data_IF_143286172432
#
_entry.id   IF_143286172432
#
_cell.length_a   1.000
_cell.length_b   1.000
_cell.length_c   1.000
_cell.angle_alpha   90.00
_cell.angle_beta   90.00
_cell.angle_gamma   90.00
#
_symmetry.space_group_name_H-M   'P 1'
#
loop_
_entity.id
_entity.type
_entity.pdbx_description
1 polymer ?
#
# COMPACT_ATOMS: atom_id res chain seq x y z
N UNK A 1 -30.75 -34.64 -60.96
CA UNK A 1 -31.48 -33.89 -60.38
C UNK A 1 -30.12 -34.09 -58.93
N UNK A 2 -29.89 -33.48 -58.20
CA UNK A 2 -28.89 -33.27 -57.00
C UNK A 2 -29.18 -32.42 -56.28
N UNK A 3 -29.65 -32.65 -55.17
CA UNK A 3 -30.36 -31.39 -54.10
C UNK A 3 -29.28 -30.69 -53.20
N UNK A 4 -28.77 -29.70 -53.50
CA UNK A 4 -27.42 -29.04 -52.20
C UNK A 4 -27.94 -28.43 -51.12
N UNK A 5 -27.14 -29.22 -49.74
CA UNK A 5 -28.22 -29.34 -48.33
C UNK A 5 -27.19 -28.40 -47.69
N UNK A 6 -27.41 -27.23 -47.45
CA UNK A 6 -26.73 -25.92 -46.95
C UNK A 6 -26.63 -26.28 -45.82
N UNK A 7 -25.61 -26.58 -44.65
CA UNK A 7 -25.31 -26.89 -42.87
C UNK A 7 -25.38 -25.79 -42.71
N UNK A 8 -25.97 -24.53 -42.19
CA UNK A 8 -25.75 -23.42 -41.27
C UNK A 8 -25.12 -24.01 -39.99
N UNK A 9 -23.57 -24.29 -39.66
CA UNK A 9 -23.07 -23.76 -37.96
C UNK A 9 -23.47 -23.04 -37.57
N UNK A 10 -24.40 -22.93 -36.61
CA UNK A 10 -24.74 -21.86 -35.20
C UNK A 10 -23.83 -22.37 -34.92
N UNK A 11 -22.59 -21.54 -34.30
CA UNK A 11 -21.45 -21.26 -33.40
C UNK A 11 -22.07 -20.79 -32.09
N UNK A 12 -22.91 -21.14 -30.92
CA UNK A 12 -23.09 -20.44 -30.03
C UNK A 12 -21.80 -20.29 -29.08
N UNK A 13 -21.31 -18.90 -29.03
CA UNK A 13 -20.07 -18.61 -28.14
C UNK A 13 -20.71 -18.50 -26.95
N UNK A 14 -20.32 -19.59 -26.16
CA UNK A 14 -20.22 -19.52 -24.53
C UNK A 14 -18.87 -17.99 -23.98
N UNK A 15 -19.57 -17.19 -23.84
CA UNK A 15 -18.55 -16.03 -23.43
C UNK A 15 -18.17 -16.28 -21.71
N UNK A 16 -17.44 -17.01 -21.49
CA UNK A 16 -17.06 -17.00 -19.78
C UNK A 16 -16.58 -15.74 -19.34
N UNK A 17 -17.60 -15.00 -18.97
CA UNK A 17 -17.42 -13.71 -17.83
C UNK A 17 -16.76 -14.39 -16.58
N UNK A 18 -15.43 -14.59 -16.55
CA UNK A 18 -14.58 -15.29 -15.23
C UNK A 18 -14.93 -13.77 -14.38
N UNK A 19 -15.45 -13.48 -13.16
CA UNK A 19 -15.15 -12.21 -12.40
C UNK A 19 -13.50 -12.17 -12.03
N UNK A 20 -13.02 -11.17 -12.47
CA UNK A 20 -11.99 -10.68 -11.85
C UNK A 20 -12.33 -10.15 -10.38
N UNK A 21 -11.65 -11.05 -9.27
CA UNK A 21 -11.88 -10.05 -7.94
C UNK A 21 -11.16 -8.94 -7.96
N UNK A 22 -11.90 -7.73 -7.79
CA UNK A 22 -12.08 -6.61 -7.82
C UNK A 22 -11.26 -6.17 -6.50
N UNK A 23 -9.91 -5.70 -6.53
CA UNK A 23 -8.88 -5.49 -5.13
C UNK A 23 -10.10 -4.41 -4.63
N UNK A 24 -9.77 -5.48 -3.39
CA UNK A 24 -10.72 -4.37 -2.47
C UNK A 24 -10.78 -2.84 -1.88
N UNK A 25 -8.73 -3.40 -1.48
CA UNK A 25 -8.05 -2.74 -0.98
C UNK A 25 -6.75 -2.45 -1.20
N UNK A 26 -6.05 -1.43 -0.76
CA UNK A 26 -4.94 -1.29 -1.77
C UNK A 26 -3.76 -0.44 -0.59
N UNK A 27 -2.41 -0.48 -0.59
CA UNK A 27 -1.62 -0.31 0.34
C UNK A 27 -0.58 0.33 -0.52
N UNK A 28 -0.25 1.80 -0.05
CA UNK A 28 1.05 2.42 -0.90
C UNK A 28 2.29 2.43 0.21
N UNK A 29 3.64 1.79 -0.28
CA UNK A 29 4.53 2.05 0.42
C UNK A 29 5.86 2.61 -0.28
N UNK A 30 6.61 3.16 0.80
CA UNK A 30 8.10 3.44 0.31
C UNK A 30 9.21 3.15 1.57
N UNK A 31 10.40 3.67 0.98
CA UNK A 31 11.39 3.53 1.53
C UNK A 31 12.71 4.05 1.14
N UNK A 32 12.57 5.65 1.46
CA UNK A 32 13.37 6.80 0.56
C UNK A 32 15.08 6.29 0.84
N UNK A 33 15.49 6.43 2.10
CA UNK A 33 16.73 5.66 2.21
C UNK A 33 16.78 4.39 2.36
N UNK A 34 18.31 3.76 1.98
CA UNK A 34 19.04 2.48 2.56
C UNK A 34 18.76 1.86 3.79
N UNK A 35 17.81 0.97 3.97
CA UNK A 35 17.79 0.06 5.21
C UNK A 35 18.75 -1.26 5.43
N UNK A 36 19.37 -1.53 6.29
CA UNK A 36 19.71 -2.54 6.68
C UNK A 36 19.02 -3.48 7.10
N UNK A 37 18.83 -5.02 7.04
CA UNK A 37 17.90 -5.40 7.92
C UNK A 37 19.17 -7.04 8.26
N UNK A 38 19.45 -7.08 9.68
CA UNK A 38 20.45 -8.53 10.06
C UNK A 38 19.71 -9.67 10.11
N UNK A 39 20.29 -10.50 9.42
CA UNK A 39 19.63 -11.95 9.60
C UNK A 39 20.82 -13.14 10.29
N UNK A 40 20.61 -13.64 11.39
CA UNK A 40 21.40 -14.66 11.98
C UNK A 40 21.15 -16.14 10.92
N UNK A 41 19.79 -16.10 10.19
CA UNK A 41 19.52 -17.15 9.50
C UNK A 41 19.61 -16.71 7.69
N UNK A 42 20.91 -17.47 6.81
CA UNK A 42 20.89 -17.14 5.65
C UNK A 42 19.64 -17.51 4.91
N UNK A 43 19.16 -18.32 4.92
CA UNK A 43 17.38 -18.63 4.60
C UNK A 43 16.52 -17.94 4.86
N UNK A 44 16.35 -17.26 5.84
CA UNK A 44 15.47 -15.94 6.32
C UNK A 44 15.88 -14.86 5.35
N UNK A 45 17.19 -14.56 5.34
CA UNK A 45 17.34 -13.44 4.38
C UNK A 45 17.64 -13.37 2.66
N UNK A 46 17.45 -14.64 2.63
CA UNK A 46 17.40 -14.98 0.85
C UNK A 46 15.71 -15.21 0.87
N UNK A 47 14.25 -15.36 2.15
CA UNK A 47 13.19 -15.43 1.56
C UNK A 47 12.83 -13.39 1.88
N UNK A 48 13.78 -13.12 3.05
CA UNK A 48 13.34 -11.36 2.80
C UNK A 48 14.18 -10.42 1.57
N UNK A 49 14.65 -10.88 1.43
CA UNK A 49 15.76 -10.12 -0.11
C UNK A 49 14.66 -10.78 -1.23
N UNK A 50 13.77 -11.90 -1.69
CA UNK A 50 13.38 -12.08 -2.68
C UNK A 50 11.88 -11.82 -2.09
N UNK A 51 11.22 -11.39 -1.30
CA UNK A 51 9.85 -10.41 -0.76
C UNK A 51 10.04 -9.31 -1.27
N UNK A 52 11.53 -8.50 -0.73
CA UNK A 52 11.27 -6.77 -1.43
C UNK A 52 11.81 -6.92 -2.62
N UNK A 53 12.30 -7.44 -3.34
CA UNK A 53 12.53 -7.70 -4.68
C UNK A 53 11.40 -7.81 -5.34
N UNK A 54 10.64 -8.95 -5.09
CA UNK A 54 9.02 -8.80 -5.53
C UNK A 54 8.42 -7.65 -5.51
N UNK A 55 8.53 -6.83 -4.19
CA UNK A 55 7.93 -5.32 -4.18
C UNK A 55 8.63 -4.39 -5.23
N UNK A 56 9.65 -4.71 -5.94
CA UNK A 56 10.30 -3.90 -6.78
C UNK A 56 11.21 -3.43 -5.82
N UNK A 57 11.44 -3.45 -4.90
CA UNK A 57 12.99 -2.67 -4.10
C UNK A 57 14.19 -2.87 -4.95
N UNK A 58 15.08 -1.77 -4.58
CA UNK A 58 16.62 -2.17 -4.97
C UNK A 58 16.82 -3.04 -3.83
N UNK A 59 17.22 -4.14 -3.46
CA UNK A 59 17.99 -4.73 -3.06
C UNK A 59 19.75 -5.68 -3.05
N UNK A 60 20.08 -5.69 -2.10
CA UNK A 60 21.56 -6.69 -2.43
C UNK A 60 21.30 -7.67 -1.14
N UNK A 61 22.10 -8.68 -1.19
CA UNK A 61 22.63 -8.99 0.15
C UNK A 61 24.05 -8.39 0.40
N UNK A 62 24.36 -8.17 1.96
CA UNK A 62 25.59 -7.99 2.35
C UNK A 62 26.02 -9.12 2.82
N UNK A 63 27.26 -9.86 3.24
CA UNK A 63 27.82 -10.71 3.73
C UNK A 63 28.83 -10.49 4.78
N UNK A 64 28.66 -10.47 6.07
CA UNK A 64 30.25 -10.21 6.99
C UNK A 64 30.14 -10.91 8.06
N UNK A 65 31.38 -11.05 8.78
CA UNK A 65 31.47 -11.61 10.38
C UNK A 65 30.58 -12.79 10.37
N UNK A 66 30.08 -13.70 9.13
CA UNK A 66 29.43 -14.75 9.82
C UNK A 66 27.86 -14.76 9.69
N UNK A 67 27.41 -13.20 9.41
CA UNK A 67 25.92 -13.07 9.39
C UNK A 67 25.68 -12.61 7.57
N UNK A 68 24.35 -12.56 7.71
CA UNK A 68 23.71 -12.18 6.42
C UNK A 68 22.67 -10.73 6.34
N UNK A 69 23.37 -9.43 6.26
CA UNK A 69 22.19 -8.78 5.71
C UNK A 69 21.96 -8.53 4.57
N UNK A 70 20.26 -7.83 4.78
CA UNK A 70 19.79 -7.56 3.60
C UNK A 70 19.41 -6.11 2.95
N UNK A 71 20.21 -5.47 2.32
CA UNK A 71 20.41 -4.20 2.08
C UNK A 71 19.19 -3.00 1.24
N UNK A 72 18.37 -2.67 1.58
CA UNK A 72 17.27 -2.32 0.64
C UNK A 72 16.39 -1.22 0.71
N UNK A 73 15.73 -0.12 -0.35
CA UNK A 73 14.97 0.37 -0.33
C UNK A 73 14.15 0.73 -1.47
N UNK A 74 12.94 1.38 -0.98
CA UNK A 74 11.90 1.85 -2.56
C UNK A 74 11.99 3.03 -2.35
N UNK A 75 12.97 4.13 -3.23
CA UNK A 75 12.82 5.65 -3.62
C UNK A 75 11.24 6.07 -3.20
N UNK A 76 10.53 5.47 -4.31
CA UNK A 76 9.57 6.21 -4.38
C UNK A 76 8.42 5.20 -3.87
N UNK A 77 7.12 6.08 -3.78
CA UNK A 77 5.73 5.24 -3.51
C UNK A 77 5.59 4.41 -4.69
N UNK A 78 4.98 3.07 -4.15
CA UNK A 78 4.75 1.70 -4.71
C UNK A 78 3.48 1.91 -4.10
N UNK A 79 2.32 0.91 -4.50
CA UNK A 79 1.14 0.57 -4.15
C UNK A 79 1.08 -1.00 -4.38
N UNK A 80 0.83 -1.96 -3.54
CA UNK A 80 0.05 -2.93 -3.90
C UNK A 80 -1.68 -3.42 -3.37
N UNK A 81 -2.52 -3.67 -4.59
CA UNK A 81 -3.66 -4.26 -4.38
C UNK A 81 -4.17 -5.51 -3.49
N UNK A 82 -4.91 -5.63 -2.91
CA UNK A 82 -5.12 -6.66 -1.56
C UNK A 82 -6.76 -6.94 -1.79
N UNK A 83 -7.14 -8.22 -1.64
CA UNK A 83 -8.34 -8.44 -1.55
C UNK A 83 -9.23 -8.63 -0.17
N UNK A 84 -8.29 -7.85 0.61
CA UNK A 84 -9.38 -7.96 2.06
C UNK A 84 -8.61 -6.90 2.84
N UNK A 85 -9.35 -6.35 3.28
CA UNK A 85 -8.94 -5.54 4.38
C UNK A 85 -7.90 -6.26 5.51
N UNK A 86 -8.52 -7.25 5.87
CA UNK A 86 -7.36 -8.33 7.02
C UNK A 86 -6.15 -8.49 6.02
N UNK A 87 -5.86 -8.33 4.85
CA UNK A 87 -4.59 -8.67 4.13
C UNK A 87 -3.95 -7.70 4.17
N UNK A 88 -4.85 -6.22 4.13
CA UNK A 88 -4.14 -5.11 3.94
C UNK A 88 -3.37 -4.51 5.28
N UNK A 89 -4.32 -4.97 6.23
CA UNK A 89 -3.24 -4.69 7.96
C UNK A 89 -2.06 -5.79 7.60
N UNK A 90 -2.17 -7.26 7.44
CA UNK A 90 -1.24 -8.18 7.97
C UNK A 90 -0.06 -7.14 6.45
N UNK A 91 -0.08 -6.76 5.49
CA UNK A 91 1.15 -6.49 4.43
C UNK A 91 1.40 -5.20 5.02
N UNK A 92 0.40 -4.07 5.48
CA UNK A 92 0.95 -3.35 6.32
C UNK A 92 1.89 -3.16 7.55
N UNK A 93 1.34 -4.25 8.65
CA UNK A 93 2.34 -4.61 9.85
C UNK A 93 3.37 -5.20 8.96
N UNK A 94 3.83 -5.65 8.21
CA UNK A 94 4.88 -6.72 7.86
C UNK A 94 5.75 -5.30 6.96
N UNK A 95 5.01 -5.02 5.85
CA UNK A 95 6.05 -3.41 5.72
C UNK A 95 6.47 -2.51 6.56
N UNK A 96 5.48 -1.72 7.70
CA UNK A 96 6.12 -0.86 9.00
C UNK A 96 6.95 -1.83 9.55
N UNK A 97 7.40 -3.08 9.88
CA UNK A 97 7.91 -4.14 10.51
C UNK A 97 9.14 -4.15 9.72
N UNK A 98 9.42 -4.17 8.15
CA UNK A 98 10.71 -3.87 7.38
C UNK A 98 10.78 -2.52 7.21
N UNK A 99 10.52 -1.70 8.06
CA UNK A 99 11.01 -0.07 8.07
C UNK A 99 10.26 0.56 6.65
N UNK A 100 9.02 0.39 6.20
CA UNK A 100 8.78 0.91 4.92
C UNK A 100 7.67 2.04 6.08
N UNK A 101 7.43 3.23 5.22
CA UNK A 101 6.59 4.08 5.64
C UNK A 101 5.20 3.66 4.42
N UNK A 102 4.54 3.41 5.60
CA UNK A 102 2.85 2.58 4.54
C UNK A 102 1.90 4.30 4.76
N UNK A 103 0.69 3.87 3.59
CA UNK A 103 -0.32 4.56 3.54
C UNK A 103 -1.49 3.61 3.51
N UNK A 104 -2.61 2.82 4.37
CA UNK A 104 -3.62 2.14 4.50
C UNK A 104 -5.13 3.27 4.72
N UNK A 105 -6.05 3.69 3.88
CA UNK A 105 -6.74 4.62 4.24
C UNK A 105 -8.33 3.87 4.65
N UNK A 106 -8.03 3.82 6.04
CA UNK A 106 -9.32 2.96 6.13
C UNK A 106 -10.57 3.84 6.56
N UNK A 107 -11.54 3.28 6.06
CA UNK A 107 -13.04 4.07 6.01
C UNK A 107 -13.54 4.98 7.37
N UNK A 108 -14.04 5.98 7.77
CA UNK A 108 -14.45 6.68 9.05
C UNK A 108 -15.28 5.61 10.06
N UNK A 109 -15.24 4.75 10.00
CA UNK A 109 -16.76 3.85 10.25
C UNK A 109 -15.83 2.69 11.06
N UNK A 110 -14.83 2.13 10.64
CA UNK A 110 -13.76 1.10 11.78
C UNK A 110 -13.55 1.43 13.15
N UNK A 111 -14.22 2.71 13.75
CA UNK A 111 -14.50 3.29 15.41
C UNK A 111 -14.81 1.97 15.86
N UNK A 112 -13.79 1.39 16.13
CA UNK A 112 -13.69 0.36 17.03
C UNK A 112 -13.72 -1.06 16.86
N UNK A 113 -12.32 -1.63 17.20
CA UNK A 113 -12.29 -2.86 17.81
C UNK A 113 -10.89 -3.52 18.43
N UNK A 114 -10.95 -2.57 19.71
CA UNK A 114 -10.35 -3.64 20.54
C UNK A 114 -8.72 -3.94 20.32
N UNK A 115 -7.93 -3.26 20.74
CA UNK A 115 -6.92 -3.83 21.56
C UNK A 115 -6.63 -4.64 22.94
N UNK A 116 -8.26 -5.83 23.09
CA UNK A 116 -7.99 -6.27 23.27
C UNK A 116 -6.76 -6.80 24.58
N UNK A 117 -6.51 -7.12 25.27
CA UNK A 117 -5.02 -6.82 25.73
C UNK A 117 -5.37 -8.56 26.25
N UNK A 118 -3.80 -8.82 25.58
CA UNK A 118 -3.42 -10.16 26.12
C UNK A 118 -2.73 -10.48 27.23
N UNK A 119 -3.78 -10.54 28.35
CA UNK A 119 -3.33 -10.79 28.96
C UNK A 119 -2.70 -12.45 29.59
N UNK A 120 -1.84 -12.70 29.56
CA UNK A 120 -1.21 -14.09 30.31
C UNK A 120 -1.46 -15.20 29.57
N UNK A 121 0.03 -15.43 29.16
CA UNK A 121 0.81 -16.92 29.31
C UNK A 121 2.16 -16.59 29.21
N UNK A 122 2.43 -17.25 29.99
CA UNK A 122 4.13 -17.31 30.42
C UNK A 122 4.97 -18.10 29.44
N UNK A 123 5.62 -17.62 28.92
CA UNK A 123 6.39 -17.98 27.98
C UNK A 123 7.96 -17.69 28.55
N UNK A 124 9.00 -18.48 28.91
CA UNK A 124 10.70 -18.03 28.86
C UNK A 124 11.23 -17.56 27.98
N UNK A 125 11.53 -16.22 28.54
CA UNK A 125 13.28 -16.01 28.38
C UNK A 125 13.37 -15.83 26.51
N UNK A 126 13.03 -15.01 25.42
CA UNK A 126 14.45 -14.87 24.86
C UNK A 126 14.34 -13.12 24.58
N UNK A 127 15.37 -12.80 24.84
CA UNK A 127 16.03 -11.35 24.97
C UNK A 127 16.30 -11.25 23.27
N UNK A 128 15.13 -10.41 22.94
CA UNK A 128 15.35 -9.30 21.67
C UNK A 128 15.62 -8.23 21.78
N UNK A 129 16.46 -7.70 21.82
CA UNK A 129 17.13 -6.14 22.38
C UNK A 129 16.83 -5.52 21.17
N UNK A 130 16.10 -4.22 20.74
CA UNK A 130 15.88 -3.81 19.28
C UNK A 130 14.41 -3.83 19.31
N UNK A 131 13.39 -2.32 19.34
CA UNK A 131 12.75 -1.63 19.51
C UNK A 131 11.60 -1.93 20.14
N UNK A 132 11.46 -1.28 21.39
CA UNK A 132 10.27 -0.89 22.14
C UNK A 132 9.67 0.38 21.14
N UNK A 133 8.38 -0.19 20.86
CA UNK A 133 7.37 1.00 20.04
C UNK A 133 7.06 1.33 21.42
N UNK A 134 7.85 2.95 22.19
CA UNK A 134 7.46 3.34 23.08
C UNK A 134 5.98 4.14 22.74
N UNK A 135 5.48 3.97 23.63
CA UNK A 135 3.91 4.37 23.63
C UNK A 135 3.94 5.89 23.28
N UNK A 136 4.49 6.29 21.86
CA UNK A 136 4.14 7.37 21.35
C UNK A 136 2.41 7.37 21.08
N UNK A 137 1.77 8.24 21.28
CA UNK A 137 0.10 8.01 20.88
C UNK A 137 0.40 7.89 18.76
N UNK A 138 -1.12 7.11 18.54
CA UNK A 138 -1.13 6.98 17.55
C UNK A 138 -1.69 8.25 16.89
N UNK A 139 -1.32 8.67 16.35
CA UNK A 139 -2.21 10.24 15.40
C UNK A 139 -3.09 9.70 13.96
N UNK A 140 -4.05 10.67 14.03
CA UNK A 140 -5.11 10.05 12.73
C UNK A 140 -5.31 11.80 12.37
N UNK A 141 -4.98 10.96 10.83
CA UNK A 141 -4.94 11.89 9.83
C UNK A 141 -6.53 11.78 9.14
N UNK A 142 -7.69 12.17 9.19
CA UNK A 142 -9.19 12.14 8.53
C UNK A 142 -8.85 13.10 7.45
N UNK A 143 -9.38 12.09 6.58
CA UNK A 143 -9.90 13.15 4.80
C UNK A 143 -10.78 12.87 4.26
N UNK A 144 -11.41 13.53 3.28
CA UNK A 144 -12.12 13.40 1.70
C UNK A 144 -11.85 14.24 0.96
N UNK A 145 -12.07 14.07 0.19
CA UNK A 145 -12.48 14.53 -1.20
C UNK A 145 -13.47 14.45 -2.37
N UNK A 146 -14.80 15.14 -2.17
CA UNK A 146 -16.04 14.72 -2.67
C UNK A 146 -16.05 14.99 -4.10
N UNK A 147 -15.78 15.95 -4.82
CA UNK A 147 -15.53 16.10 -6.35
C UNK A 147 -14.13 15.61 -6.89
N UNK A 148 -14.54 15.41 -8.31
CA UNK A 148 -13.31 15.09 -8.91
C UNK A 148 -12.46 15.80 -8.99
N UNK A 149 -11.06 15.78 -8.49
CA UNK A 149 -9.90 16.83 -8.63
C UNK A 149 -9.08 15.95 -9.87
N UNK A 150 -8.76 16.80 -10.32
CA UNK A 150 -8.01 16.64 -11.95
C UNK A 150 -6.48 17.51 -11.79
N UNK A 151 -5.31 16.89 -11.85
CA UNK A 151 -4.20 17.11 -11.71
C UNK A 151 -3.23 16.97 -13.32
N UNK A 152 -2.92 18.15 -13.90
CA UNK A 152 -2.11 17.64 -15.34
C UNK A 152 -0.56 17.20 -15.04
N UNK A 153 -0.31 15.97 -15.16
CA UNK A 153 1.34 15.67 -15.13
C UNK A 153 1.97 15.61 -16.32
N UNK A 154 2.98 16.11 -16.45
CA UNK A 154 4.04 15.72 -17.84
C UNK A 154 4.66 14.12 -17.32
N UNK A 155 5.62 14.39 -16.22
CA UNK A 155 6.44 13.44 -15.86
C UNK A 155 5.49 12.06 -15.43
N UNK A 156 6.06 11.22 -16.32
CA UNK A 156 5.04 9.98 -15.65
C UNK A 156 5.50 8.89 -14.37
N UNK A 157 7.06 9.55 -14.16
CA UNK A 157 7.81 8.99 -12.95
C UNK A 157 6.50 10.17 -11.71
N UNK A 158 6.45 11.09 -11.93
CA UNK A 158 5.54 11.76 -10.97
C UNK A 158 4.18 11.32 -10.65
N UNK A 159 3.15 10.61 -12.15
CA UNK A 159 2.09 9.95 -12.14
C UNK A 159 2.04 8.90 -11.07
N UNK A 160 3.01 8.16 -11.61
CA UNK A 160 3.29 6.72 -10.98
C UNK A 160 3.29 7.28 -9.72
N UNK A 161 3.86 7.67 -8.97
CA UNK A 161 3.94 8.17 -7.45
C UNK A 161 2.66 8.75 -6.86
N UNK A 162 1.85 9.73 -7.36
CA UNK A 162 1.10 10.31 -7.12
C UNK A 162 0.15 9.37 -7.15
N UNK A 163 0.04 8.37 -8.09
CA UNK A 163 -1.43 7.33 -8.63
C UNK A 163 -0.96 6.29 -7.32
N UNK A 164 0.17 5.80 -6.66
CA UNK A 164 0.61 4.81 -5.87
C UNK A 164 0.33 5.03 -4.79
N UNK A 165 0.44 6.55 -4.14
CA UNK A 165 0.19 7.48 -3.14
C UNK A 165 -1.64 7.34 -2.67
N UNK A 166 -2.16 7.78 -3.68
CA UNK A 166 -3.81 8.13 -3.78
C UNK A 166 -4.41 7.24 -4.12
N UNK A 167 -3.92 5.96 -4.45
CA UNK A 167 -4.45 4.33 -4.13
C UNK A 167 -4.72 4.14 -2.55
N UNK A 168 -3.13 4.09 -2.29
CA UNK A 168 -3.24 3.40 -0.86
C UNK A 168 -3.97 4.98 0.57
N UNK A 169 -4.16 6.09 0.07
CA UNK A 169 -5.21 6.58 0.66
C UNK A 169 -6.45 6.47 0.17
N UNK A 170 -7.10 5.05 -0.84
CA UNK A 170 -8.18 4.54 -1.22
C UNK A 170 -8.91 5.63 -1.84
N UNK A 171 -8.46 6.32 -2.77
CA UNK A 171 -9.12 6.90 -3.61
C UNK A 171 -9.78 6.32 -4.96
N UNK A 172 -10.77 6.81 -4.97
CA UNK A 172 -11.09 6.18 -6.82
C UNK A 172 -10.52 7.35 -7.58
N UNK A 173 -9.91 6.36 -8.69
CA UNK A 173 -8.83 7.31 -9.53
C UNK A 173 -9.25 7.14 -10.97
N UNK A 174 -8.91 8.03 -11.88
CA UNK A 174 -9.09 8.23 -13.62
C UNK A 174 -7.91 8.36 -14.10
N UNK A 175 -7.10 8.40 -14.86
CA UNK A 175 -6.29 8.93 -16.04
C UNK A 175 -6.43 8.86 -17.69
N UNK A 176 -6.33 9.52 -18.18
CA UNK A 176 -5.86 9.88 -19.51
C UNK A 176 -5.48 10.17 -19.58
N UNK A 177 -4.47 9.63 -20.87
CA UNK A 177 -2.94 10.40 -21.35
C UNK A 177 -3.03 10.79 -22.65
N UNK A 178 -2.78 11.52 -23.36
CA UNK A 178 -3.07 12.56 -24.11
C UNK A 178 -1.83 13.43 -24.84
N UNK A 179 -1.26 13.66 -25.93
CA UNK A 179 -0.57 14.93 -26.37
C UNK A 179 1.03 14.44 -25.60
N UNK A 180 1.31 13.26 -24.65
CA UNK A 180 2.62 13.06 -24.10
C UNK A 180 2.90 12.96 -22.82
N UNK A 181 1.57 14.17 -22.29
CA UNK A 181 1.16 13.85 -20.67
C UNK A 181 0.06 13.14 -20.27
N UNK A 182 -0.19 13.12 -19.55
CA UNK A 182 -1.14 12.34 -18.09
C UNK A 182 -2.02 13.29 -17.47
N UNK A 183 -3.42 13.45 -17.47
CA UNK A 183 -4.33 13.90 -16.46
C UNK A 183 -4.45 12.63 -15.48
N UNK A 184 -4.70 12.81 -14.08
CA UNK A 184 -5.08 12.08 -13.06
C UNK A 184 -6.05 13.08 -12.30
N UNK A 185 -7.00 12.18 -12.29
CA UNK A 185 -8.20 12.56 -11.73
C UNK A 185 -8.72 11.88 -10.71
N UNK A 186 -8.83 12.33 -9.46
CA UNK A 186 -8.95 11.34 -8.11
C UNK A 186 -10.05 11.53 -7.36
N UNK A 187 -11.01 11.13 -6.71
CA UNK A 187 -11.92 11.66 -5.48
C UNK A 187 -11.99 10.19 -4.19
N UNK A 188 -12.12 10.74 -3.47
CA UNK A 188 -12.79 10.08 -1.78
C UNK A 188 -13.86 10.33 -1.45
N UNK A 189 -15.08 10.58 -1.85
CA UNK A 189 -16.03 10.86 -1.73
C UNK A 189 -16.88 10.45 -0.07
N UNK A 190 -16.30 9.55 0.89
CA UNK A 190 -16.24 8.83 2.20
C UNK A 190 -15.15 9.28 2.76
N UNK A 191 -15.52 9.94 4.19
CA UNK A 191 -14.46 10.14 5.04
C UNK A 191 -13.37 9.11 4.93
N UNK A 192 -12.52 8.57 5.09
CA UNK A 192 -11.05 7.81 5.05
C UNK A 192 -9.95 8.30 6.28
N UNK A 193 -9.65 7.72 7.39
CA UNK A 193 -7.91 7.70 8.22
C UNK A 193 -6.85 7.36 7.77
N UNK A 194 -5.76 7.94 8.02
CA UNK A 194 -4.60 6.74 8.36
C UNK A 194 -4.08 7.47 9.47
N UNK A 195 -3.28 6.38 9.68
CA UNK A 195 -3.00 6.56 11.18
C UNK A 195 -1.42 6.34 11.32
N UNK A 196 -0.66 7.41 12.00
CA UNK A 196 0.76 7.62 11.55
C UNK A 196 1.23 8.01 12.74
N UNK A 197 2.67 7.82 13.06
CA UNK A 197 3.06 7.49 14.35
C UNK A 197 3.76 8.38 15.05
N UNK A 198 3.48 9.71 14.52
CA UNK A 198 3.90 11.03 15.83
C UNK A 198 2.85 12.62 15.14
N UNK A 199 2.86 12.94 16.17
CA UNK A 199 2.21 14.46 15.88
C UNK A 199 2.22 15.20 14.62
N UNK A 200 4.05 15.23 14.55
CA UNK A 200 4.72 15.97 13.47
C UNK A 200 4.05 15.19 11.94
N UNK A 201 4.02 14.06 12.08
CA UNK A 201 3.70 13.15 10.89
C UNK A 201 2.64 13.88 10.88
N UNK A 202 1.70 12.99 10.98
CA UNK A 202 0.08 13.61 11.00
C UNK A 202 -0.10 15.31 10.08
N UNK A 203 0.56 16.28 11.12
CA UNK A 203 0.80 17.68 10.84
C UNK A 203 1.02 17.77 9.46
N UNK A 204 2.25 17.25 8.63
CA UNK A 204 2.92 16.82 7.44
C UNK A 204 1.93 16.28 6.59
N UNK A 205 1.08 15.07 6.94
CA UNK A 205 -0.36 14.78 6.09
C UNK A 205 -1.51 15.61 5.64
N UNK A 206 -1.68 16.18 7.27
CA UNK A 206 -3.32 17.18 7.17
C UNK A 206 -2.06 18.37 5.85
N UNK A 207 -1.04 19.01 6.19
CA UNK A 207 -0.93 19.93 5.12
C UNK A 207 -0.40 19.56 3.87
N UNK A 208 0.17 18.32 3.87
CA UNK A 208 0.06 17.76 1.95
C UNK A 208 -1.29 17.42 1.44
N UNK A 209 -2.26 16.82 2.00
CA UNK A 209 -3.66 16.43 1.78
C UNK A 209 -4.64 18.00 1.87
N UNK A 210 -4.55 19.02 2.51
CA UNK A 210 -4.85 20.19 2.58
C UNK A 210 -4.25 21.37 1.29
N UNK A 211 -3.17 21.01 0.98
CA UNK A 211 -2.76 21.43 -0.34
C UNK A 211 -3.03 20.81 -1.25
N UNK A 212 -3.40 19.54 -1.11
CA UNK A 212 -3.67 18.58 -2.55
C UNK A 212 -5.16 18.39 -2.68
N UNK A 213 -6.08 19.51 -1.82
CA UNK A 213 -7.03 19.82 -2.24
C UNK A 213 -8.76 19.05 -1.35
N UNK A 214 -7.72 17.90 -0.59
CA UNK A 214 -8.67 17.51 0.41
C UNK A 214 -9.31 18.44 1.31
N UNK A 215 -10.60 17.72 1.92
CA UNK A 215 -10.60 18.54 2.93
C UNK A 215 -9.93 17.34 4.31
N UNK A 216 -9.45 18.20 5.33
CA UNK A 216 -8.09 17.37 6.11
C UNK A 216 -8.73 17.57 7.94
N UNK A 217 -8.54 17.12 8.57
CA UNK A 217 -8.24 16.88 10.08
C UNK A 217 -7.74 16.10 10.63
N UNK A 218 -6.69 16.77 11.48
CA UNK A 218 -5.88 15.88 12.25
C UNK A 218 -6.47 15.72 13.85
N UNK A 219 -7.05 14.76 14.54
CA UNK A 219 -7.41 13.97 15.80
C UNK A 219 -6.23 13.52 16.13
N UNK A 220 -6.24 13.50 17.74
CA UNK A 220 -5.37 13.38 18.77
C UNK A 220 -6.02 12.13 20.04
#
# INVERSE_FOLDING_TARGET
>A
MLKRISRLLCFVALASVGSIASAEESIAFCLPEWKEMHFDDSAKAQQHLAAVQKLGCEAKIDNHGGHTDVVYRSPKWKSMEVATDELAHQWESWLKKAGFETLHGHAADHGGDDHAGHEGRDHAAHDHAGHSHAAGQVEEVNYRITDWKTIHIENQEQLAELTAMLKGLGCELKSSQHSGHADLSFRCPQWKHIEVGSHQVATTWEQWLAKTGFEAKHVH
#
